data_IF_942844897196
#
_entry.id   IF_942844897196
#
_cell.length_a   1.000
_cell.length_b   1.000
_cell.length_c   1.000
_cell.angle_alpha   90.00
_cell.angle_beta   90.00
_cell.angle_gamma   90.00
#
_symmetry.space_group_name_H-M   'P 1'
#
loop_
_entity.id
_entity.type
_entity.pdbx_description
1 polymer ?
#
# COMPACT_ATOMS: atom_id res chain seq x y z
N UNK A 1 -13.09 -4.12 -26.20
CA UNK A 1 -14.01 -3.25 -27.07
C UNK A 1 -15.34 -3.34 -25.61
N UNK A 2 -15.79 -1.91 -25.77
CA UNK A 2 -16.93 -1.58 -25.04
C UNK A 2 -18.30 -2.05 -25.37
N UNK A 3 -18.63 -2.91 -26.40
CA UNK A 3 -19.72 -3.95 -26.76
C UNK A 3 -19.22 -4.56 -25.99
N UNK A 4 -18.18 -5.32 -24.76
CA UNK A 4 -18.01 -6.30 -24.10
C UNK A 4 -19.04 -6.03 -22.60
N UNK A 5 -18.76 -4.62 -22.07
CA UNK A 5 -18.82 -4.51 -21.26
C UNK A 5 -20.79 -4.11 -21.06
N UNK A 6 -21.50 -4.54 -22.18
CA UNK A 6 -22.59 -4.60 -22.29
C UNK A 6 -23.64 -5.56 -22.18
N UNK A 7 -22.58 -6.50 -21.99
CA UNK A 7 -23.18 -8.16 -21.38
C UNK A 7 -23.49 -8.68 -20.04
N UNK A 8 -23.90 -7.59 -19.35
CA UNK A 8 -24.57 -7.99 -18.24
C UNK A 8 -23.66 -8.05 -17.29
N UNK A 9 -24.64 -8.76 -16.36
CA UNK A 9 -23.54 -8.84 -14.53
C UNK A 9 -22.21 -9.93 -14.94
N UNK A 10 -22.21 -10.31 -15.63
CA UNK A 10 -20.58 -10.87 -15.41
C UNK A 10 -19.41 -9.82 -15.71
N UNK A 11 -19.87 -8.85 -16.54
CA UNK A 11 -19.33 -7.90 -17.00
C UNK A 11 -18.76 -7.20 -16.46
N UNK A 12 -19.74 -6.70 -14.93
CA UNK A 12 -19.80 -5.74 -13.84
C UNK A 12 -18.79 -6.59 -12.72
N UNK A 13 -19.19 -8.17 -12.76
CA UNK A 13 -18.46 -8.67 -11.39
C UNK A 13 -16.75 -9.01 -11.99
N UNK A 14 -16.62 -8.67 -13.21
CA UNK A 14 -15.44 -9.05 -14.04
C UNK A 14 -14.43 -7.53 -13.90
N UNK A 15 -15.45 -6.14 -14.05
CA UNK A 15 -14.85 -4.81 -13.87
C UNK A 15 -14.48 -4.88 -12.60
N UNK A 16 -15.53 -5.53 -11.51
CA UNK A 16 -14.71 -4.53 -10.11
C UNK A 16 -13.86 -5.84 -9.71
N UNK A 17 -13.39 -7.35 -10.34
CA UNK A 17 -12.16 -7.81 -10.21
C UNK A 17 -11.18 -7.32 -10.39
N UNK A 18 -11.20 -6.54 -12.14
CA UNK A 18 -9.93 -5.98 -13.21
C UNK A 18 -9.84 -4.61 -11.88
N UNK A 19 -10.94 -3.55 -10.93
CA UNK A 19 -10.52 -2.68 -10.13
C UNK A 19 -9.42 -3.07 -9.45
N UNK A 20 -10.04 -4.23 -8.91
CA UNK A 20 -8.90 -4.37 -7.86
C UNK A 20 -7.91 -4.80 -8.00
N UNK A 21 -7.48 -5.62 -9.28
CA UNK A 21 -6.44 -6.47 -9.87
C UNK A 21 -5.56 -5.06 -10.16
N UNK A 22 -5.84 -4.12 -10.72
CA UNK A 22 -5.12 -2.82 -11.41
C UNK A 22 -4.56 -2.24 -10.54
N UNK A 23 -5.43 -2.35 -9.29
CA UNK A 23 -4.64 -1.43 -7.94
C UNK A 23 -4.20 -2.13 -7.81
N UNK A 24 -3.62 -4.00 -7.33
CA UNK A 24 -2.95 -4.73 -6.87
C UNK A 24 -1.00 -4.09 -7.94
N UNK A 25 -1.69 -3.84 -9.00
CA UNK A 25 -0.51 -3.46 -10.14
C UNK A 25 0.02 -2.81 -10.28
N UNK A 26 -0.89 -1.54 -9.65
CA UNK A 26 -0.21 0.08 -9.26
C UNK A 26 0.38 -0.36 -8.06
N UNK A 27 0.25 -0.77 -7.10
CA UNK A 27 0.46 -1.12 -5.56
C UNK A 27 1.82 -1.98 -5.65
N UNK A 28 2.25 -2.77 -6.46
CA UNK A 28 3.10 -3.61 -6.83
C UNK A 28 4.92 -2.71 -7.77
N UNK A 29 4.10 -1.69 -8.66
CA UNK A 29 4.93 -0.35 -9.46
C UNK A 29 5.40 0.35 -8.26
N UNK A 30 4.49 0.91 -7.40
CA UNK A 30 4.93 1.70 -6.51
C UNK A 30 5.66 1.04 -5.28
N UNK A 31 5.87 0.00 -4.97
CA UNK A 31 6.17 -0.46 -4.21
C UNK A 31 7.75 -0.88 -5.13
N UNK A 32 7.79 -1.16 -5.93
CA UNK A 32 9.21 -0.56 -6.93
C UNK A 32 10.11 0.52 -7.19
N UNK A 33 9.01 1.23 -6.98
CA UNK A 33 10.09 3.12 -6.77
C UNK A 33 10.34 3.12 -5.38
N UNK A 34 9.31 2.68 -4.48
CA UNK A 34 10.00 2.99 -3.11
C UNK A 34 11.45 2.24 -3.08
N UNK A 35 11.32 0.44 -3.41
CA UNK A 35 12.25 0.13 -3.35
C UNK A 35 13.37 0.07 -4.01
N UNK A 36 13.71 0.86 -4.89
CA UNK A 36 14.64 1.29 -5.54
C UNK A 36 15.09 3.06 -5.07
N UNK A 37 14.23 3.72 -4.77
CA UNK A 37 14.64 5.26 -3.93
C UNK A 37 15.64 4.18 -2.72
N UNK A 38 15.26 3.47 -1.55
CA UNK A 38 15.49 2.61 -0.65
C UNK A 38 17.26 2.64 -1.27
N UNK A 39 17.29 2.16 -2.54
CA UNK A 39 18.70 1.63 -2.81
C UNK A 39 19.33 2.76 -2.81
N UNK A 40 19.02 3.34 -3.57
CA UNK A 40 19.87 4.50 -4.40
C UNK A 40 20.35 5.43 -3.20
N UNK A 41 19.26 5.73 -2.18
CA UNK A 41 19.23 7.02 -0.97
C UNK A 41 19.87 6.30 0.41
N UNK A 42 19.40 5.28 0.18
CA UNK A 42 19.40 4.53 1.98
C UNK A 42 20.50 3.51 1.84
N UNK A 43 21.17 2.65 0.57
CA UNK A 43 21.75 1.86 1.13
C UNK A 43 23.39 2.33 0.65
N UNK A 44 24.24 2.82 1.66
CA UNK A 44 25.51 2.87 1.23
C UNK A 44 26.10 1.59 0.42
N UNK A 45 27.22 1.39 -0.58
CA UNK A 45 27.72 0.35 -1.39
C UNK A 45 28.60 -0.46 -0.52
N UNK A 46 28.82 -0.06 0.73
CA UNK A 46 28.99 -0.79 1.59
C UNK A 46 28.82 -1.87 2.29
N UNK A 47 27.68 -2.14 2.44
CA UNK A 47 27.21 -3.04 3.80
C UNK A 47 26.97 -4.41 3.18
N UNK A 48 26.90 -5.28 3.96
CA UNK A 48 26.64 -6.31 4.21
C UNK A 48 24.85 -6.69 2.88
N UNK A 49 25.04 -8.05 3.08
CA UNK A 49 23.77 -8.09 2.30
C UNK A 49 22.50 -8.50 3.42
N UNK A 50 22.91 -9.00 4.69
CA UNK A 50 22.62 -8.68 5.78
C UNK A 50 21.63 -7.81 6.22
N UNK A 51 22.58 -6.14 6.35
CA UNK A 51 22.73 -5.03 5.90
C UNK A 51 21.94 -4.63 5.51
N UNK A 52 21.67 -5.09 4.17
CA UNK A 52 20.65 -4.44 3.02
C UNK A 52 18.96 -4.89 3.51
N UNK A 53 19.10 -6.52 3.77
CA UNK A 53 18.37 -6.62 4.11
C UNK A 53 17.33 -6.20 5.00
N UNK A 54 18.01 -5.67 5.96
CA UNK A 54 17.44 -4.88 7.25
C UNK A 54 16.58 -3.53 6.57
N UNK A 55 17.71 -2.87 6.04
CA UNK A 55 16.67 -1.22 5.57
C UNK A 55 15.69 -1.39 4.56
N UNK A 56 15.86 -2.90 3.82
CA UNK A 56 14.31 -3.04 3.27
C UNK A 56 12.97 -3.29 3.94
N UNK A 57 13.49 -4.02 5.22
CA UNK A 57 12.32 -4.61 5.87
C UNK A 57 12.13 -3.40 6.74
N UNK A 58 13.43 -2.65 7.36
CA UNK A 58 12.28 -1.77 8.23
C UNK A 58 11.70 -0.69 7.74
N UNK A 59 11.70 -0.71 6.56
CA UNK A 59 11.12 1.07 5.44
C UNK A 59 9.55 0.06 5.14
N UNK A 60 9.72 -1.48 5.09
CA UNK A 60 8.33 -1.70 4.72
C UNK A 60 7.84 -2.08 6.28
N UNK A 61 8.18 -2.50 7.28
CA UNK A 61 7.73 -2.74 8.35
C UNK A 61 6.98 -0.95 8.83
N UNK A 62 7.35 0.00 8.44
CA UNK A 62 7.40 1.43 8.32
C UNK A 62 5.94 1.65 7.87
N UNK A 63 5.89 1.24 7.00
CA UNK A 63 4.84 1.55 5.93
C UNK A 63 3.16 0.63 6.51
N UNK A 64 3.78 -0.48 7.00
CA UNK A 64 3.07 -1.59 7.39
C UNK A 64 2.18 -1.43 8.60
N UNK A 65 3.23 -0.34 9.60
CA UNK A 65 2.66 -0.18 10.71
C UNK A 65 1.95 1.08 11.28
N UNK A 66 2.20 2.08 10.05
CA UNK A 66 1.65 3.51 10.31
C UNK A 66 0.34 3.17 9.56
N UNK A 67 -0.30 2.42 8.30
CA UNK A 67 -1.39 1.95 8.01
C UNK A 67 -2.16 1.31 8.30
N UNK A 68 -1.67 0.31 8.62
CA UNK A 68 -2.27 -1.13 9.18
C UNK A 68 -2.00 -1.27 11.00
N UNK A 69 -1.10 -0.56 11.72
CA UNK A 69 -0.62 -0.62 13.20
C UNK A 69 -0.02 -1.97 13.33
N UNK A 70 0.15 -2.77 12.50
CA UNK A 70 1.45 -3.55 12.96
C UNK A 70 1.96 -4.18 11.40
N UNK A 71 3.07 -4.61 11.87
CA UNK A 71 4.25 -5.48 11.21
C UNK A 71 3.43 -6.25 10.31
N UNK A 72 4.43 -6.96 9.15
CA UNK A 72 3.91 -8.25 7.86
C UNK A 72 4.42 -9.31 9.20
N UNK A 73 5.12 -9.50 10.09
CA UNK A 73 5.77 -10.36 10.77
C UNK A 73 4.12 -10.86 12.10
N UNK A 74 4.38 -9.52 12.73
CA UNK A 74 3.00 -9.34 13.76
C UNK A 74 1.56 -9.95 13.13
N UNK A 75 1.43 -9.38 11.60
CA UNK A 75 0.18 -10.18 11.23
C UNK A 75 0.50 -11.64 10.96
N UNK A 76 1.07 -12.02 10.33
CA UNK A 76 1.52 -13.83 10.01
C UNK A 76 1.36 -14.32 11.57
N UNK A 77 1.99 -13.47 12.44
CA UNK A 77 2.17 -14.02 13.77
C UNK A 77 0.29 -14.74 14.35
N UNK A 78 -0.66 -12.92 14.09
CA UNK A 78 -1.61 -13.14 14.78
C UNK A 78 -2.64 -14.06 13.59
N UNK A 79 -2.10 -14.25 12.63
CA UNK A 79 -2.45 -15.09 11.12
C UNK A 79 -2.24 -16.30 10.54
N UNK A 80 -1.90 -17.43 11.46
CA UNK A 80 -1.18 -18.54 11.32
C UNK A 80 -1.33 -19.26 9.81
N UNK A 81 -3.20 -19.14 9.98
CA UNK A 81 -3.60 -20.54 9.11
C UNK A 81 -4.09 -19.51 7.41
N UNK A 82 -3.44 -18.53 7.49
CA UNK A 82 -4.05 -17.31 6.67
C UNK A 82 -3.26 -17.55 5.79
N UNK A 83 -3.20 -17.41 4.30
CA UNK A 83 -2.15 -17.55 3.16
C UNK A 83 -1.82 -16.29 3.09
N UNK A 84 -0.51 -16.15 2.32
CA UNK A 84 -0.42 -14.39 1.98
C UNK A 84 0.19 -13.79 2.66
N UNK A 85 -0.09 -12.33 2.48
CA UNK A 85 0.61 -11.34 3.49
C UNK A 85 -0.17 -10.14 3.82
N UNK A 86 -0.23 -9.48 4.94
CA UNK A 86 -0.83 -8.16 5.02
C UNK A 86 -1.88 -7.80 4.07
N UNK A 87 -0.66 -7.25 3.01
CA UNK A 87 -1.21 -6.62 1.53
C UNK A 87 -2.79 -7.30 1.05
N UNK A 88 -2.56 -8.81 0.71
CA UNK A 88 -3.58 -9.38 0.06
C UNK A 88 -4.96 -9.32 1.07
N UNK A 89 -5.06 -8.97 2.18
CA UNK A 89 -6.04 -8.62 2.73
C UNK A 89 -6.76 -7.49 3.30
N UNK A 90 -5.85 -6.34 2.22
CA UNK A 90 -5.69 -5.19 2.37
C UNK A 90 -7.40 -4.78 1.55
N UNK A 91 -7.65 -3.70 2.14
CA UNK A 91 -9.22 -3.74 1.34
C UNK A 91 -8.65 -2.74 -0.02
N UNK A 92 -9.78 -2.39 -1.21
CA UNK A 92 -8.83 -1.32 -1.83
C UNK A 92 -8.14 0.13 -1.78
N UNK A 93 -9.17 0.38 -1.21
CA UNK A 93 -8.83 1.90 0.08
C UNK A 93 -7.35 1.70 0.46
N UNK A 94 -6.99 1.07 1.23
CA UNK A 94 -5.55 0.98 1.83
C UNK A 94 -4.59 0.53 0.59
N UNK A 95 -5.03 -0.07 -0.16
CA UNK A 95 -4.11 -0.27 -1.05
C UNK A 95 -3.68 0.55 -2.01
N UNK A 96 -4.56 1.83 -1.98
CA UNK A 96 -4.47 2.72 -2.40
C UNK A 96 -3.68 3.89 -1.37
N UNK A 97 -3.94 4.16 -0.49
CA UNK A 97 -2.85 4.75 0.51
C UNK A 97 -1.97 4.44 0.50
N UNK A 98 -1.60 3.15 0.68
CA UNK A 98 -0.09 2.38 0.91
C UNK A 98 0.16 2.59 -0.39
N UNK A 99 -0.13 2.46 -1.73
CA UNK A 99 0.79 3.09 -2.95
C UNK A 99 0.90 4.61 -3.03
N UNK A 100 0.31 5.47 -2.31
CA UNK A 100 0.27 6.76 -2.15
C UNK A 100 1.87 7.53 -1.02
N UNK A 101 1.40 6.32 0.04
CA UNK A 101 2.50 6.41 0.88
C UNK A 101 3.63 6.16 0.66
N UNK A 102 3.84 4.48 -0.40
CA UNK A 102 4.80 4.30 -1.18
C UNK A 102 5.99 5.30 -1.74
N UNK A 103 5.15 6.27 -2.48
CA UNK A 103 5.38 7.25 -3.88
C UNK A 103 5.76 8.32 -2.83
N UNK A 104 5.31 8.79 -1.86
CA UNK A 104 5.72 10.06 -0.83
C UNK A 104 7.10 9.60 0.02
N UNK A 105 6.93 8.39 0.64
CA UNK A 105 8.27 7.90 0.74
C UNK A 105 9.75 8.12 -0.02
N UNK A 106 9.53 7.58 -0.65
CA UNK A 106 10.37 7.46 -2.01
C UNK A 106 10.80 8.99 -2.15
N UNK A 107 10.25 9.90 -2.05
CA UNK A 107 10.43 11.54 -2.15
C UNK A 107 11.19 12.14 -0.87
N UNK A 108 10.37 11.72 0.66
CA UNK A 108 11.14 12.03 1.58
C UNK A 108 12.47 11.65 1.75
N UNK A 109 12.71 10.36 1.16
CA UNK A 109 13.91 9.35 0.92
C UNK A 109 14.97 10.39 0.61
N UNK A 110 14.47 10.38 -1.05
CA UNK A 110 15.18 11.48 -1.68
C UNK A 110 15.79 12.88 -0.58
N UNK A 111 15.02 13.47 -0.41
CA UNK A 111 14.81 14.73 0.67
C UNK A 111 16.12 14.74 1.30
N UNK A 112 16.24 13.22 2.06
CA UNK A 112 17.24 13.23 2.97
C UNK A 112 16.23 12.86 4.54
N UNK A 113 15.51 12.94 4.67
CA UNK A 113 14.54 13.21 6.18
C UNK A 113 14.62 11.64 6.53
N UNK A 114 15.40 11.76 7.71
CA UNK A 114 14.96 10.99 9.05
C UNK A 114 13.95 9.73 8.90
N UNK A 115 13.89 8.61 9.23
CA UNK A 115 12.90 7.56 9.32
C UNK A 115 12.20 8.29 10.27
N UNK A 116 12.57 8.59 11.68
CA UNK A 116 11.29 9.55 12.12
C UNK A 116 10.25 10.70 11.93
N UNK A 117 11.19 11.24 11.70
CA UNK A 117 10.36 12.39 10.40
C UNK A 117 9.38 11.92 9.67
N UNK A 118 9.76 11.33 8.63
CA UNK A 118 9.09 9.92 7.83
C UNK A 118 7.53 9.58 8.41
N UNK A 119 8.24 9.27 9.33
CA UNK A 119 6.70 8.01 9.83
C UNK A 119 6.00 9.03 10.15
N UNK A 120 6.12 10.20 10.60
CA UNK A 120 5.31 11.95 11.05
C UNK A 120 4.29 11.55 9.80
N UNK A 121 5.34 12.33 8.89
CA UNK A 121 4.39 12.70 7.41
C UNK A 121 3.71 11.73 6.79
N UNK A 122 4.45 10.20 6.84
CA UNK A 122 3.31 9.35 6.48
C UNK A 122 2.43 8.86 7.27
N UNK A 123 2.45 9.15 8.59
CA UNK A 123 1.31 8.99 9.66
C UNK A 123 -0.56 10.14 9.56
N UNK A 124 0.63 11.48 8.69
CA UNK A 124 -0.53 12.24 7.95
C UNK A 124 -1.08 11.97 7.23
N UNK A 125 -0.71 11.81 6.46
CA UNK A 125 -0.74 10.80 4.78
C UNK A 125 -1.75 10.34 5.35
N UNK A 126 -1.70 9.03 5.60
CA UNK A 126 -2.36 7.78 6.08
C UNK A 126 -4.02 8.40 6.58
N UNK A 127 -3.56 8.98 7.57
CA UNK A 127 -4.66 9.71 8.50
C UNK A 127 -5.89 10.52 7.52
N UNK A 128 -5.38 11.47 6.60
CA UNK A 128 -6.01 12.05 5.65
C UNK A 128 -6.39 11.50 4.65
N UNK A 129 -6.17 10.68 4.22
CA UNK A 129 -6.43 10.16 3.13
C UNK A 129 -7.75 8.88 3.35
N UNK A 130 -7.14 8.09 4.31
CA UNK A 130 -8.20 7.29 4.89
C UNK A 130 -9.62 7.80 5.43
N UNK A 131 -9.32 8.82 6.28
CA UNK A 131 -10.64 9.92 6.66
C UNK A 131 -11.47 10.43 5.22
N UNK A 132 -10.59 10.87 4.28
CA UNK A 132 -11.31 11.20 3.06
C UNK A 132 -12.11 10.19 2.12
N UNK A 133 -11.71 8.92 1.85
CA UNK A 133 -11.42 8.31 1.71
C UNK A 133 -12.73 7.34 1.99
N UNK A 134 -12.78 7.22 3.38
CA UNK A 134 -13.88 6.86 4.14
C UNK A 134 -15.19 7.52 3.87
N UNK A 135 -14.78 8.71 4.08
CA UNK A 135 -15.92 9.93 3.98
C UNK A 135 -16.69 9.28 2.44
N UNK A 136 -15.94 9.35 1.39
CA UNK A 136 -16.26 9.59 -0.06
C UNK A 136 -17.49 7.96 -0.30
N UNK A 137 -16.91 6.99 0.32
CA UNK A 137 -17.16 5.34 0.50
C UNK A 137 -18.73 5.73 0.86
N UNK A 138 -18.97 6.11 2.09
CA UNK A 138 -20.34 5.60 2.22
C UNK A 138 -21.21 7.25 1.83
N UNK A 139 -20.86 7.77 1.02
CA UNK A 139 -21.94 8.81 0.50
C UNK A 139 -21.90 8.46 -1.07
N UNK A 140 -20.81 8.26 -1.80
CA UNK A 140 -20.78 7.88 -3.49
C UNK A 140 -20.79 6.80 -4.48
N UNK A 141 -20.77 5.56 -3.96
CA UNK A 141 -20.40 4.34 -4.43
C UNK A 141 -21.88 3.91 -4.21
N UNK A 142 -22.37 3.95 -5.73
CA UNK A 142 -23.71 3.19 -6.16
C UNK A 142 -23.83 2.04 -5.73
N UNK A 143 -24.37 1.00 -5.42
CA UNK A 143 -24.54 0.07 -5.02
C UNK A 143 -24.39 -0.83 -3.44
N UNK A 144 -23.68 -0.09 -2.52
CA UNK A 144 -23.06 -0.01 -1.35
C UNK A 144 -24.27 0.42 -0.29
N UNK A 145 -24.85 -0.65 0.51
CA UNK A 145 -26.03 -0.49 1.39
C UNK A 145 -25.01 -0.33 2.43
N UNK A 146 -25.30 1.48 3.03
CA UNK A 146 -25.03 1.27 4.43
C UNK A 146 -26.16 1.02 5.69
N UNK A 147 -24.56 -0.32 6.10
CA UNK A 147 -25.00 -0.80 7.26
C UNK A 147 -24.25 -0.23 8.88
#
# INVERSE_FOLDING_TARGET
>A
EISACLVGSEMCIRDRSLGWNLNREISKLNYRVHTDSIKENLIPPVLTPQQISYSYASEADLLNTVLFGKTAKEWRDSNPNEKGNIRDSATIYQLLVLANMESYNAILIKQGKIQADRMHLLHELAVQQMTTLSSLELSNLPGIEKK
#
